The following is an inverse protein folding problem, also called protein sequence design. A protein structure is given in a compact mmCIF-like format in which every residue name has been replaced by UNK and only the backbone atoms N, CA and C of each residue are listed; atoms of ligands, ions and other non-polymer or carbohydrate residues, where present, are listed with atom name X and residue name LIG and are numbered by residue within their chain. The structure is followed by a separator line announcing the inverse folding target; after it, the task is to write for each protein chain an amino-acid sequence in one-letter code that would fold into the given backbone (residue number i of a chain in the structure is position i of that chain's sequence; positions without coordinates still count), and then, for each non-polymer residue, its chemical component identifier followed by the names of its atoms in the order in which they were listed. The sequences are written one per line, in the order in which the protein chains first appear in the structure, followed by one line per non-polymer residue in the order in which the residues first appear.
data_IF_614900291993
#
_entry.id   IF_614900291993
#
_cell.length_a   1.000
_cell.length_b   1.000
_cell.length_c   1.000
_cell.angle_alpha   90.00
_cell.angle_beta   90.00
_cell.angle_gamma   90.00
#
_symmetry.space_group_name_H-M   'P 1'
#
loop_
_entity.id
_entity.type
_entity.pdbx_description
1 polymer ?
#
# COMPACT_ATOMS: atom_id res chain seq x y z
N UNK A 1 1.35 3.20 11.76
CA UNK A 1 2.90 3.35 10.73
C UNK A 1 3.41 4.12 10.39
N UNK A 2 4.54 4.32 9.85
CA UNK A 2 5.11 5.67 9.78
C UNK A 2 4.33 6.81 9.11
N UNK A 3 3.86 6.11 7.42
CA UNK A 3 2.92 7.33 6.97
C UNK A 3 1.61 7.68 7.44
N UNK A 4 0.85 6.53 7.74
CA UNK A 4 -0.49 7.10 8.95
C UNK A 4 -0.20 7.59 10.32
N UNK A 5 0.98 7.70 10.78
CA UNK A 5 1.16 9.02 11.42
C UNK A 5 1.49 9.63 11.39
N UNK A 6 2.30 10.28 9.54
CA UNK A 6 2.30 11.72 9.63
C UNK A 6 0.30 12.19 8.84
N UNK A 7 -0.13 11.61 8.30
CA UNK A 7 -1.21 11.65 7.94
C UNK A 7 -2.34 11.97 9.10
N UNK A 8 -2.05 11.18 10.15
CA UNK A 8 -3.26 11.55 11.60
C UNK A 8 -2.31 13.32 11.84
N UNK A 9 -1.01 13.04 11.98
CA UNK A 9 -0.29 14.43 12.22
C UNK A 9 -0.94 15.71 11.95
N UNK A 10 -1.75 15.40 10.08
CA UNK A 10 -1.51 16.42 9.23
C UNK A 10 -2.94 16.74 9.54
N UNK A 11 -3.87 16.06 10.27
CA UNK A 11 -4.99 16.61 10.94
C UNK A 11 -6.30 15.64 10.13
N UNK A 12 -5.63 14.29 9.48
CA UNK A 12 -6.36 13.51 9.24
C UNK A 12 -7.01 12.55 10.28
N UNK A 13 -8.62 12.30 10.53
CA UNK A 13 -9.34 11.49 11.67
C UNK A 13 -9.39 10.26 11.39
N UNK A 14 -8.74 9.06 12.58
CA UNK A 14 -8.50 8.08 12.45
C UNK A 14 -9.51 7.25 11.13
N UNK A 15 -11.23 7.78 11.81
CA UNK A 15 -12.31 7.20 10.97
C UNK A 15 -12.03 6.86 9.66
N UNK A 16 -11.48 8.01 9.32
CA UNK A 16 -10.95 8.04 7.63
C UNK A 16 -9.86 7.41 7.05
N UNK A 17 -8.98 6.69 7.67
CA UNK A 17 -7.92 6.13 7.36
C UNK A 17 -7.96 4.76 7.98
N UNK A 18 -8.01 3.91 6.81
CA UNK A 18 -7.20 2.48 6.24
C UNK A 18 -6.23 1.96 6.41
N UNK A 19 -5.75 1.06 6.72
CA UNK A 19 -4.37 0.11 6.51
C UNK A 19 -4.71 -0.94 6.10
N UNK A 20 -4.53 -1.28 5.33
CA UNK A 20 -4.26 -2.62 4.46
C UNK A 20 -2.92 -3.23 4.96
N UNK A 21 -3.79 -4.48 5.74
CA UNK A 21 -2.82 -5.21 6.62
C UNK A 21 -1.70 -6.57 5.87
N UNK A 22 -2.05 -6.15 4.61
CA UNK A 22 -1.58 -7.04 3.40
C UNK A 22 -0.15 -6.85 3.32
N UNK A 23 0.85 -7.94 3.00
CA UNK A 23 2.30 -7.69 2.40
C UNK A 23 2.74 -7.80 1.56
N UNK A 24 3.33 -7.43 0.45
CA UNK A 24 3.66 -7.47 -0.87
C UNK A 24 5.01 -8.62 -0.44
N UNK A 25 5.54 -8.93 0.15
CA UNK A 25 6.51 -9.38 0.54
C UNK A 25 6.04 -11.47 0.71
N UNK A 26 5.26 -11.20 1.93
CA UNK A 26 4.82 -12.41 2.81
C UNK A 26 3.51 -13.22 1.48
N UNK A 27 3.23 -12.56 0.40
CA UNK A 27 1.85 -12.84 0.01
C UNK A 27 1.81 -12.92 -1.73
N UNK A 28 3.22 -13.67 -1.98
CA UNK A 28 3.57 -13.78 -3.11
C UNK A 28 2.95 -14.27 -4.03
N UNK A 29 1.87 -14.51 -3.98
CA UNK A 29 0.52 -15.07 -5.48
C UNK A 29 -0.47 -13.85 -5.71
N UNK A 30 -0.55 -13.03 -4.69
CA UNK A 30 -1.12 -12.00 -5.21
C UNK A 30 0.20 -10.81 -5.61
N UNK A 31 0.58 -10.53 -4.78
CA UNK A 31 1.72 -9.11 -5.42
C UNK A 31 3.13 -9.74 -6.06
N UNK A 32 3.64 -8.66 -6.67
CA UNK A 32 5.47 -8.40 -7.24
C UNK A 32 5.96 -7.74 -5.76
N UNK A 33 7.01 -8.23 -5.48
CA UNK A 33 8.50 -7.66 -4.40
C UNK A 33 9.75 -7.49 -4.85
N UNK A 34 10.01 -6.52 -4.99
CA UNK A 34 11.23 -6.26 -5.16
C UNK A 34 12.04 -6.82 -4.08
N UNK A 35 11.99 -6.75 -2.86
CA UNK A 35 12.68 -7.29 -1.94
C UNK A 35 12.97 -8.71 -2.09
N UNK A 36 11.77 -9.47 -2.75
CA UNK A 36 11.61 -10.83 -2.87
C UNK A 36 12.54 -11.34 -4.47
N UNK A 37 11.89 -10.60 -5.01
CA UNK A 37 12.47 -11.14 -6.71
C UNK A 37 13.51 -10.63 -7.32
N UNK A 38 13.68 -9.39 -6.81
CA UNK A 38 14.84 -8.25 -7.64
C UNK A 38 14.20 -7.79 -8.63
N UNK A 39 15.56 -8.25 -9.69
CA UNK A 39 14.93 -7.41 -10.83
C UNK A 39 14.59 -8.23 -11.73
N UNK A 40 13.76 -9.35 -11.59
CA UNK A 40 12.46 -10.29 -12.05
C UNK A 40 11.15 -9.57 -11.53
N UNK A 41 10.95 -8.67 -10.85
CA UNK A 41 9.78 -8.44 -9.64
C UNK A 41 8.88 -7.84 -10.94
N UNK A 42 7.46 -8.22 -10.71
CA UNK A 42 6.82 -7.03 -11.54
C UNK A 42 6.63 -5.65 -10.90
N UNK A 43 5.49 -4.76 -11.48
CA UNK A 43 5.11 -4.02 -10.76
C UNK A 43 3.49 -3.72 -10.93
N UNK A 44 3.16 -3.23 -9.61
CA UNK A 44 1.54 -3.06 -9.18
C UNK A 44 1.51 -1.47 -9.87
N UNK A 45 0.00 -1.17 -9.86
CA UNK A 45 0.22 -0.06 -9.50
C UNK A 45 -1.21 0.63 -8.67
N UNK A 46 -1.46 1.56 -8.04
CA UNK A 46 -2.80 2.24 -7.04
C UNK A 46 -3.43 3.06 -8.50
N UNK A 47 -4.36 2.83 -8.82
CA UNK A 47 -5.20 3.40 -9.26
C UNK A 47 -6.39 4.24 -8.54
N UNK A 48 -7.07 5.58 -8.47
CA UNK A 48 -8.34 6.05 -8.39
C UNK A 48 -8.56 7.04 -9.46
N UNK A 49 -10.33 6.89 -9.60
CA UNK A 49 -10.30 7.66 -10.28
C UNK A 49 -12.45 7.76 -10.53
N UNK A 50 -12.58 8.89 -10.52
CA UNK A 50 -14.29 9.32 -10.55
C UNK A 50 -14.97 9.18 -11.39
N UNK A 51 -16.31 7.79 -11.24
CA UNK A 51 -16.69 7.34 -12.74
C UNK A 51 -18.37 8.57 -12.27
N UNK A 52 -18.54 8.51 -13.86
CA UNK A 52 -20.12 9.27 -13.83
C UNK A 52 -21.37 8.34 -13.56
#
# INVERSE_FOLDING_TARGET
GANSSQLLNAGLIDAHLEVSSHCTIHESELFHSYRRDGEKSGRMMGVIGLVR
#
